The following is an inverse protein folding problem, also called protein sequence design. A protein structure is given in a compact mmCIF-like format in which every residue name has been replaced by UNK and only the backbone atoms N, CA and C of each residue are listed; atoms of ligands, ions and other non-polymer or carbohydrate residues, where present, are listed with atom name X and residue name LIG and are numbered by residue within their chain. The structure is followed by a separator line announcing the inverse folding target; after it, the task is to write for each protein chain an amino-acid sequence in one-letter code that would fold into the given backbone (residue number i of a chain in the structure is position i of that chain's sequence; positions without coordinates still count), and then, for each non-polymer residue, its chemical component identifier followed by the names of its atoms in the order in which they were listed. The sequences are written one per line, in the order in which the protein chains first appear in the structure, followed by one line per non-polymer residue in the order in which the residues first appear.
data_IF_563897438451
#
_entry.id   IF_563897438451
#
_cell.length_a   1.000
_cell.length_b   1.000
_cell.length_c   1.000
_cell.angle_alpha   90.00
_cell.angle_beta   90.00
_cell.angle_gamma   90.00
#
_symmetry.space_group_name_H-M   'P 1'
#
loop_
_entity.id
_entity.type
_entity.pdbx_description
1 polymer ?
#
# COMPACT_ATOMS: atom_id res chain seq x y z
N UNK A 1 65.08 -14.25 13.37
CA UNK A 1 63.48 -13.46 14.16
C UNK A 1 62.23 -14.16 13.54
N UNK A 2 61.59 -14.59 13.63
CA UNK A 2 60.26 -15.21 13.47
C UNK A 2 59.53 -14.45 12.28
N UNK A 3 59.49 -14.71 11.43
CA UNK A 3 58.30 -14.95 10.15
C UNK A 3 57.12 -14.72 10.72
N UNK A 4 56.29 -13.92 10.82
CA UNK A 4 54.63 -13.97 11.21
C UNK A 4 53.84 -13.22 9.88
N UNK A 5 53.07 -13.99 8.85
CA UNK A 5 52.11 -13.34 7.54
C UNK A 5 51.09 -12.64 7.89
N UNK A 6 50.77 -11.25 7.42
CA UNK A 6 49.53 -10.91 7.34
C UNK A 6 49.42 -10.33 5.99
N UNK A 7 48.30 -10.84 5.32
CA UNK A 7 47.37 -10.19 4.52
C UNK A 7 46.27 -10.75 4.98
N UNK A 8 45.00 -10.16 4.32
CA UNK A 8 45.26 -9.33 3.20
C UNK A 8 43.36 -8.25 3.90
N UNK A 9 43.86 -6.84 3.97
CA UNK A 9 42.31 -6.34 4.21
C UNK A 9 42.11 -5.59 3.08
N UNK A 10 41.19 -5.80 1.63
CA UNK A 10 40.47 -5.51 0.81
C UNK A 10 39.34 -4.41 1.57
N UNK A 11 39.99 -3.27 1.16
CA UNK A 11 39.28 -2.04 1.18
C UNK A 11 37.33 -2.04 1.03
N UNK A 12 36.54 -2.64 1.37
CA UNK A 12 35.17 -2.71 1.53
C UNK A 12 34.71 -2.37 -0.09
N UNK A 13 34.11 -3.15 -0.80
CA UNK A 13 34.20 -3.17 -2.17
C UNK A 13 32.65 -1.93 -2.42
N UNK A 14 32.88 -1.42 -2.97
CA UNK A 14 31.38 -0.98 -4.30
C UNK A 14 30.73 -0.57 -3.29
N UNK A 15 30.23 1.19 -3.42
CA UNK A 15 29.18 2.22 -3.41
C UNK A 15 28.46 1.23 -4.33
N UNK A 16 27.10 0.86 -3.66
CA UNK A 16 25.93 0.71 -3.74
C UNK A 16 24.84 2.00 -4.30
N UNK A 17 25.77 2.84 -5.52
CA UNK A 17 25.02 3.85 -5.59
C UNK A 17 24.17 3.46 -7.17
N UNK A 18 23.18 3.84 -7.02
CA UNK A 18 21.84 3.71 -7.50
C UNK A 18 21.09 2.95 -8.08
N UNK A 19 21.31 2.22 -6.86
CA UNK A 19 19.94 0.95 -6.86
C UNK A 19 18.47 1.76 -5.57
N UNK A 20 17.62 1.64 -6.30
CA UNK A 20 16.58 1.78 -5.45
C UNK A 20 16.24 0.44 -4.08
N UNK A 21 15.92 0.95 -2.84
CA UNK A 21 16.29 -0.26 -2.33
C UNK A 21 14.37 0.12 -1.54
N UNK A 22 13.79 -1.10 -1.72
CA UNK A 22 12.74 -1.24 -0.78
C UNK A 22 12.92 -1.70 0.57
N UNK A 23 11.70 -1.24 1.61
CA UNK A 23 11.87 -1.77 2.65
C UNK A 23 10.83 -1.99 3.36
N UNK A 24 10.69 -3.33 3.63
CA UNK A 24 9.09 -4.17 4.03
C UNK A 24 8.84 -4.09 4.91
N UNK A 25 7.56 -4.42 5.32
CA UNK A 25 6.93 -4.79 6.69
C UNK A 25 7.25 -6.01 6.84
N UNK A 26 8.16 -6.40 8.30
CA UNK A 26 8.73 -7.51 8.21
C UNK A 26 8.03 -9.02 8.40
N UNK A 27 7.92 -10.18 8.19
CA UNK A 27 7.43 -11.41 8.00
C UNK A 27 7.50 -11.72 10.34
N UNK A 28 8.26 -11.45 10.97
CA UNK A 28 7.93 -11.51 12.10
C UNK A 28 7.29 -10.93 13.20
N UNK A 29 6.41 -10.07 12.55
CA UNK A 29 5.27 -9.04 13.22
C UNK A 29 3.86 -10.07 13.37
N UNK A 30 3.10 -9.60 14.12
CA UNK A 30 1.73 -10.28 14.11
C UNK A 30 1.15 -9.82 13.09
N UNK A 31 -0.18 -9.89 13.25
CA UNK A 31 -1.26 -9.74 12.42
C UNK A 31 -1.74 -8.50 11.83
N UNK A 32 -1.66 -6.92 13.06
CA UNK A 32 -1.87 -5.91 12.69
C UNK A 32 -1.14 -5.32 12.60
N UNK A 33 -0.30 -4.72 11.70
CA UNK A 33 0.93 -3.33 11.38
C UNK A 33 0.42 -2.42 10.98
N UNK A 34 0.81 -1.10 11.47
CA UNK A 34 0.65 0.26 11.49
C UNK A 34 1.76 1.11 11.41
N UNK A 35 1.98 2.40 10.81
CA UNK A 35 3.08 3.22 10.99
C UNK A 35 2.20 4.12 12.16
N UNK A 36 2.97 4.62 12.79
CA UNK A 36 2.28 4.79 14.21
C UNK A 36 2.84 6.58 14.12
N UNK A 37 4.17 7.03 13.78
CA UNK A 37 5.05 8.14 13.37
C UNK A 37 6.13 7.98 12.60
N UNK A 38 6.27 8.99 11.87
CA UNK A 38 7.76 9.25 11.12
C UNK A 38 8.69 10.55 11.83
N UNK A 39 9.49 9.99 11.77
CA UNK A 39 10.99 10.68 12.80
C UNK A 39 11.56 11.52 11.67
N UNK A 40 11.41 10.70 10.24
CA UNK A 40 11.91 11.35 8.90
C UNK A 40 11.00 11.79 7.76
N UNK A 41 11.11 12.95 7.66
CA UNK A 41 10.13 12.98 6.09
C UNK A 41 10.56 12.64 4.64
N UNK A 42 9.39 12.53 3.74
CA UNK A 42 9.93 12.49 2.46
C UNK A 42 10.82 13.34 1.43
N UNK A 43 11.62 12.76 1.19
CA UNK A 43 12.84 14.25 0.32
C UNK A 43 14.20 13.82 1.61
N UNK A 44 14.13 13.95 2.50
CA UNK A 44 14.93 13.74 3.45
C UNK A 44 16.52 12.65 3.52
N UNK A 45 17.57 12.77 3.43
CA UNK A 45 18.80 12.23 3.67
C UNK A 45 19.04 11.42 4.38
N UNK A 46 19.08 10.21 4.46
CA UNK A 46 19.34 9.03 5.54
C UNK A 46 20.47 8.04 5.71
N UNK A 47 21.01 7.91 6.40
CA UNK A 47 22.15 6.79 6.40
C UNK A 47 21.92 5.19 7.54
N UNK A 48 23.03 4.37 7.25
CA UNK A 48 22.82 3.81 8.28
C UNK A 48 22.51 4.00 9.86
N UNK A 49 21.91 2.70 10.30
CA UNK A 49 21.35 3.39 12.14
C UNK A 49 20.85 4.70 11.93
N UNK A 50 19.97 5.46 11.38
CA UNK A 50 19.03 6.24 11.61
C UNK A 50 17.65 5.86 11.60
N UNK A 51 17.21 6.10 12.29
CA UNK A 51 15.65 5.97 12.70
C UNK A 51 14.61 6.46 11.75
N UNK A 52 13.85 5.86 11.09
CA UNK A 52 12.97 6.69 10.15
C UNK A 52 11.38 6.32 11.05
N UNK A 53 11.03 5.71 11.33
CA UNK A 53 9.85 5.54 12.24
C UNK A 53 9.54 4.64 13.28
N UNK A 54 8.37 4.98 13.86
CA UNK A 54 7.94 3.94 14.81
C UNK A 54 6.72 3.38 14.35
N UNK A 55 6.77 1.86 14.31
CA UNK A 55 5.61 1.10 13.55
C UNK A 55 4.77 -0.05 14.78
N UNK A 56 3.83 0.21 15.03
CA UNK A 56 2.94 -1.02 16.24
C UNK A 56 1.97 -2.41 15.27
N UNK A 57 3.06 -3.39 16.19
CA UNK A 57 1.83 -4.85 16.06
C UNK A 57 1.22 -4.90 17.42
N UNK A 58 0.27 -5.67 17.43
CA UNK A 58 -0.27 -6.52 18.26
C UNK A 58 0.70 -7.38 19.16
N UNK A 59 1.85 -7.19 19.07
CA UNK A 59 3.11 -7.76 19.94
C UNK A 59 3.68 -7.09 20.64
N UNK A 60 4.43 -5.78 19.73
CA UNK A 60 5.30 -4.87 20.14
C UNK A 60 5.18 -3.95 19.18
N UNK A 61 5.73 -2.63 19.80
CA UNK A 61 6.44 -1.78 19.54
C UNK A 61 7.86 -1.55 18.62
N UNK A 62 8.45 -0.86 17.57
CA UNK A 62 9.47 -0.75 17.42
C UNK A 62 9.60 0.04 15.90
N UNK A 63 11.10 0.63 15.96
CA UNK A 63 12.01 1.30 15.58
C UNK A 63 12.24 0.90 14.16
N UNK A 64 11.63 1.74 13.02
CA UNK A 64 12.52 1.51 12.04
C UNK A 64 13.44 1.92 11.82
N UNK A 65 14.74 1.31 11.66
CA UNK A 65 15.85 1.64 11.01
C UNK A 65 16.39 1.43 9.68
N UNK A 66 17.34 2.63 8.91
CA UNK A 66 17.83 1.90 8.00
C UNK A 66 18.92 1.16 7.72
N UNK A 67 19.26 0.32 6.86
CA UNK A 67 20.67 0.25 7.04
C UNK A 67 21.16 0.50 5.84
N UNK A 68 20.94 1.54 5.05
CA UNK A 68 21.50 1.75 3.51
C UNK A 68 21.16 3.89 3.52
N UNK A 69 22.67 4.21 2.81
CA UNK A 69 22.35 5.58 2.39
C UNK A 69 21.27 6.04 1.36
N UNK A 70 20.88 7.17 1.48
CA UNK A 70 19.75 7.96 0.30
C UNK A 70 19.20 8.83 0.64
N UNK A 71 18.43 9.03 -0.08
CA UNK A 71 16.81 9.88 -0.15
C UNK A 71 15.73 9.40 0.41
N UNK A 72 14.81 9.37 1.32
CA UNK A 72 13.52 8.89 1.80
C UNK A 72 12.44 9.15 0.40
N UNK A 73 12.58 8.22 -0.59
CA UNK A 73 11.12 8.37 -1.72
C UNK A 73 10.22 7.91 -1.57
N UNK A 74 9.87 7.33 -0.49
CA UNK A 74 8.48 6.78 -0.72
C UNK A 74 8.19 6.42 1.30
N UNK A 75 7.12 6.97 1.82
CA UNK A 75 6.85 6.61 3.08
C UNK A 75 5.23 5.85 3.01
N UNK A 76 5.05 5.13 3.76
CA UNK A 76 3.94 4.31 3.82
C UNK A 76 2.72 5.54 4.93
N UNK A 77 1.32 5.64 4.71
CA UNK A 77 0.47 6.20 5.25
C UNK A 77 0.94 6.01 6.62
N UNK A 78 0.29 6.66 7.17
CA UNK A 78 0.38 6.86 8.66
C UNK A 78 -1.05 6.23 9.63
N UNK A 79 -0.89 5.51 10.57
CA UNK A 79 -2.04 4.75 11.22
C UNK A 79 -3.29 3.69 10.29
N UNK A 80 -2.47 3.58 8.75
CA UNK A 80 -3.07 2.67 8.09
C UNK A 80 -2.81 1.00 8.44
N UNK A 81 -3.63 0.42 8.39
CA UNK A 81 -3.28 -1.53 8.52
C UNK A 81 -1.91 -1.55 7.07
N UNK A 82 -1.49 -2.45 7.63
CA UNK A 82 -0.49 -3.20 6.43
C UNK A 82 -0.47 -4.45 6.72
N UNK A 83 -0.07 -5.38 5.60
CA UNK A 83 0.23 -6.48 5.83
C UNK A 83 1.58 -6.68 5.54
N UNK A 84 2.17 -8.20 6.11
CA UNK A 84 3.77 -8.63 6.18
C UNK A 84 4.17 -8.51 4.91
N UNK A 85 5.33 -7.73 4.36
CA UNK A 85 5.57 -8.05 2.84
C UNK A 85 5.37 -6.45 2.25
N UNK A 86 4.67 -6.07 2.93
CA UNK A 86 4.22 -4.86 2.15
C UNK A 86 4.90 -3.12 2.12
N UNK A 87 4.99 -2.49 1.17
CA UNK A 87 6.15 -1.50 1.54
C UNK A 87 6.29 -0.39 2.26
N UNK A 88 7.04 -0.45 3.15
CA UNK A 88 7.00 0.43 4.05
C UNK A 88 7.91 1.99 3.94
N UNK A 89 8.71 2.13 3.11
CA UNK A 89 9.44 3.00 3.06
C UNK A 89 10.38 2.36 1.19
N UNK A 90 11.00 3.63 0.53
CA UNK A 90 11.71 3.67 -0.55
C UNK A 90 12.78 4.08 -0.15
N UNK A 91 14.01 4.09 -0.01
CA UNK A 91 15.52 4.61 -0.17
C UNK A 91 16.14 4.46 -1.15
N UNK A 92 16.46 5.73 -1.88
CA UNK A 92 17.83 5.71 -3.14
C UNK A 92 17.98 6.39 -3.34
N UNK A 93 18.45 6.97 -5.08
CA UNK A 93 18.59 8.64 -5.59
C UNK A 93 17.81 9.15 -4.92
N UNK A 94 17.60 10.54 -5.19
CA UNK A 94 17.29 11.90 -5.28
C UNK A 94 15.80 11.66 -6.29
N UNK A 95 16.17 11.54 -7.34
CA UNK A 95 15.32 11.67 -8.66
C UNK A 95 14.98 10.49 -8.97
N UNK A 96 15.00 8.85 -8.22
CA UNK A 96 14.84 7.52 -9.00
C UNK A 96 13.06 8.00 -9.03
N UNK A 97 12.75 6.93 -10.29
CA UNK A 97 11.45 6.56 -11.10
C UNK A 97 10.93 5.33 -9.79
N UNK A 98 10.46 5.66 -8.95
CA UNK A 98 10.01 4.39 -7.87
C UNK A 98 8.80 3.83 -8.35
N UNK A 99 8.37 4.40 -9.20
CA UNK A 99 6.85 3.98 -10.09
C UNK A 99 6.81 2.27 -10.35
N UNK A 100 7.68 1.77 -10.88
CA UNK A 100 7.64 0.68 -11.05
C UNK A 100 7.82 -0.41 -9.90
N UNK A 101 8.33 -0.10 -8.26
CA UNK A 101 7.65 -0.41 -7.48
C UNK A 101 7.03 -0.45 -6.41
N UNK A 102 6.16 0.78 -6.83
CA UNK A 102 4.86 1.10 -6.45
C UNK A 102 3.46 0.07 -7.50
N UNK A 103 4.07 0.29 -8.60
CA UNK A 103 3.32 -0.45 -9.45
C UNK A 103 3.19 -2.42 -8.81
N UNK A 104 4.34 -2.56 -8.05
CA UNK A 104 4.13 -4.28 -8.05
C UNK A 104 3.90 -4.68 -6.60
N UNK A 105 3.53 -3.50 -5.94
CA UNK A 105 3.31 -3.35 -5.11
C UNK A 105 1.71 -4.71 -4.67
N UNK A 106 1.75 -6.04 -4.35
CA UNK A 106 0.62 -6.92 -4.23
C UNK A 106 -0.63 -6.44 -3.52
N UNK A 107 -0.85 -5.43 -2.91
CA UNK A 107 -2.87 -5.25 -2.17
C UNK A 107 -2.45 -3.55 -1.88
N UNK A 108 -1.10 -2.56 -2.69
CA UNK A 108 -1.79 -1.57 -2.06
C UNK A 108 -1.90 -0.08 -3.47
N UNK A 109 -2.97 -0.09 -4.17
CA UNK A 109 -3.50 1.07 -4.16
C UNK A 109 -3.99 1.64 -3.18
N UNK A 110 -3.73 2.92 -2.58
CA UNK A 110 -3.58 3.02 -0.67
C UNK A 110 -4.90 4.08 -1.53
N UNK A 111 -5.76 4.68 -0.66
CA UNK A 111 -6.14 4.25 0.45
C UNK A 111 -7.92 4.76 0.60
N UNK A 112 -8.20 4.51 1.91
CA UNK A 112 -9.06 5.69 2.18
C UNK A 112 -10.43 5.17 2.04
N UNK A 113 -11.40 4.51 1.04
CA UNK A 113 -12.38 4.00 1.27
C UNK A 113 -12.88 2.59 1.66
N UNK A 114 -12.27 2.34 2.78
CA UNK A 114 -12.88 1.17 3.95
C UNK A 114 -14.70 1.55 3.73
N UNK A 115 -15.12 0.68 3.24
CA UNK A 115 -16.68 0.96 2.81
C UNK A 115 -17.72 0.01 3.53
N UNK A 116 -18.43 -0.44 4.41
CA UNK A 116 -19.34 -1.89 4.08
C UNK A 116 -19.86 -2.19 2.98
N UNK A 117 -19.80 -3.45 2.67
CA UNK A 117 -20.38 -3.97 1.49
C UNK A 117 -21.04 -3.49 1.43
N UNK A 118 -21.57 -3.48 -0.24
CA UNK A 118 -23.39 -2.40 -0.47
C UNK A 118 -23.16 -1.00 0.01
N UNK A 119 -22.48 -0.42 0.73
CA UNK A 119 -22.22 1.43 0.75
C UNK A 119 -22.15 1.78 -0.58
N UNK A 120 -23.00 3.49 -0.58
CA UNK A 120 -22.76 3.67 -1.52
C UNK A 120 -22.31 5.13 -1.37
N UNK A 121 -21.31 5.50 -2.31
CA UNK A 121 -20.33 7.35 -2.18
C UNK A 121 -21.00 8.12 -3.50
N UNK A 122 -21.25 9.12 -2.90
CA UNK A 122 -20.49 9.83 -3.90
C UNK A 122 -19.23 10.48 -3.99
N UNK A 123 -18.32 10.31 -4.88
CA UNK A 123 -16.78 10.64 -5.32
C UNK A 123 -17.18 11.89 -6.03
N UNK A 124 -16.39 12.47 -6.04
CA UNK A 124 -15.26 13.55 -7.06
C UNK A 124 -14.30 12.81 -7.90
N UNK A 125 -13.42 11.86 -7.75
CA UNK A 125 -12.92 11.82 -8.68
C UNK A 125 -13.07 10.59 -9.77
N UNK A 126 -12.75 9.93 -11.16
CA UNK A 126 -13.03 9.84 -12.22
C UNK A 126 -12.31 7.95 -12.19
N UNK A 127 -11.54 8.02 -11.35
CA UNK A 127 -10.60 6.34 -10.88
C UNK A 127 -11.83 5.76 -10.11
N UNK A 128 -12.59 4.61 -10.54
CA UNK A 128 -13.45 4.07 -9.43
C UNK A 128 -11.85 2.80 -8.77
N UNK A 129 -12.15 2.90 -7.47
CA UNK A 129 -10.92 2.35 -7.19
C UNK A 129 -11.10 0.72 -6.49
N UNK A 130 -9.89 0.25 -6.78
CA UNK A 130 -10.12 -1.29 -6.34
C UNK A 130 -11.46 -1.55 -5.15
N UNK A 131 -12.38 -3.26 -4.85
CA UNK A 131 -13.56 -3.41 -4.29
C UNK A 131 -14.08 -2.79 -4.18
N UNK A 132 -14.30 -1.29 -5.50
CA UNK A 132 -15.54 -1.08 -6.01
C UNK A 132 -16.10 -0.93 -7.34
N UNK A 133 -17.57 -0.40 -7.50
CA UNK A 133 -17.98 -0.48 -8.98
C UNK A 133 -18.55 0.37 -9.17
N UNK A 134 -18.95 1.04 -10.12
CA UNK A 134 -19.54 2.32 -10.92
C UNK A 134 -21.10 1.95 -10.28
N UNK A 135 -21.71 2.52 -9.74
CA UNK A 135 -23.54 2.71 -9.68
C UNK A 135 -24.33 3.09 -11.10
N UNK A 136 -23.84 2.38 -12.47
CA UNK A 136 -24.26 2.73 -13.44
C UNK A 136 -25.38 2.02 -14.05
N UNK A 137 -25.48 0.41 -13.09
CA UNK A 137 -26.70 -0.44 -13.97
C UNK A 137 -26.49 -1.68 -14.33
N UNK A 138 -25.20 -1.60 -14.12
CA UNK A 138 -24.37 -2.96 -14.59
C UNK A 138 -24.78 -4.51 -14.25
N UNK A 139 -25.30 -5.60 -14.96
CA UNK A 139 -25.25 -6.79 -14.39
C UNK A 139 -23.70 -7.25 -14.66
N UNK A 140 -23.66 -8.24 -13.06
CA UNK A 140 -22.49 -8.71 -12.30
C UNK A 140 -22.76 -10.02 -12.11
N UNK A 141 -21.89 -10.86 -12.27
CA UNK A 141 -21.76 -12.08 -11.74
C UNK A 141 -22.04 -12.39 -10.71
N UNK A 142 -23.22 -13.47 -9.85
CA UNK A 142 -23.17 -13.06 -8.14
C UNK A 142 -21.90 -14.20 -7.89
N UNK A 143 -21.26 -14.89 -8.90
CA UNK A 143 -19.94 -15.82 -8.77
C UNK A 143 -18.84 -14.19 -7.82
N UNK A 144 -18.64 -13.79 -8.98
CA UNK A 144 -17.73 -12.66 -8.47
C UNK A 144 -17.63 -11.67 -7.38
N UNK A 145 -19.07 -11.46 -6.91
CA UNK A 145 -19.53 -10.72 -5.74
C UNK A 145 -20.52 -11.12 -5.10
N UNK A 146 -19.81 -11.91 -3.96
CA UNK A 146 -21.06 -13.11 -3.42
C UNK A 146 -21.45 -12.18 -2.08
N UNK A 147 -20.91 -11.64 -1.83
CA UNK A 147 -20.67 -10.81 -0.57
C UNK A 147 -21.93 -9.20 -0.69
N UNK A 148 -21.45 -8.91 -1.90
CA UNK A 148 -22.46 -7.50 -2.49
C UNK A 148 -23.78 -7.95 -2.86
N UNK A 149 -23.56 -9.70 -3.10
CA UNK A 149 -24.54 -9.96 -3.53
C UNK A 149 -26.02 -10.16 -2.17
N UNK A 150 -25.41 -10.60 -1.24
CA UNK A 150 -25.73 -10.72 0.33
C UNK A 150 -26.22 -9.62 0.49
N UNK A 151 -25.87 -8.34 0.69
CA UNK A 151 -26.32 -7.32 1.00
C UNK A 151 -27.37 -6.72 0.19
N UNK A 152 -27.04 -6.72 -1.18
CA UNK A 152 -28.34 -6.14 -1.92
C UNK A 152 -29.10 -6.65 -3.08
N UNK A 153 -28.73 -8.16 -2.92
CA UNK A 153 -30.03 -9.31 -3.41
C UNK A 153 -30.03 -9.09 -4.82
N UNK A 154 -31.31 -8.82 -5.39
CA UNK A 154 -31.73 -9.03 -6.73
C UNK A 154 -32.23 -7.44 -6.79
N UNK A 155 -32.37 -6.51 -5.58
CA UNK A 155 -33.04 -5.20 -5.64
C UNK A 155 -33.07 -4.16 -6.82
N UNK A 156 -32.44 -4.30 -8.01
CA UNK A 156 -31.61 -3.53 -8.97
C UNK A 156 -32.15 -4.56 -9.91
N UNK A 157 -32.51 -5.68 -10.29
CA UNK A 157 -32.69 -6.26 -11.35
C UNK A 157 -32.14 -8.26 -11.23
N UNK A 158 -32.40 -9.17 -11.52
CA UNK A 158 -32.06 -10.52 -11.63
C UNK A 158 -31.87 -11.40 -12.85
N UNK A 159 -30.59 -11.98 -13.15
CA UNK A 159 -30.14 -12.77 -14.07
C UNK A 159 -30.47 -13.78 -13.53
N UNK A 160 -29.94 -14.77 -14.56
CA UNK A 160 -29.46 -16.69 -14.77
C UNK A 160 -28.68 -16.29 -12.97
N UNK A 161 -27.86 -15.98 -13.30
CA UNK A 161 -26.35 -16.02 -12.43
C UNK A 161 -25.47 -14.77 -11.81
N UNK A 162 -26.77 -13.81 -12.37
CA UNK A 162 -26.04 -11.92 -12.28
C UNK A 162 -27.29 -11.05 -11.02
N UNK A 163 -26.84 -10.21 -10.62
CA UNK A 163 -28.11 -9.63 -10.30
C UNK A 163 -26.96 -8.02 -11.31
N UNK A 164 -28.01 -7.21 -11.05
CA UNK A 164 -27.81 -5.73 -11.25
C UNK A 164 -27.41 -4.61 -10.71
N UNK A 165 -26.82 -3.46 -10.43
CA UNK A 165 -25.92 -2.71 -9.80
C UNK A 165 -26.79 -1.54 -9.80
N UNK A 166 -27.21 -0.27 -8.79
CA UNK A 166 -27.88 0.53 -8.82
C UNK A 166 -27.59 1.27 -9.97
N UNK A 167 -28.28 1.98 -10.70
CA UNK A 167 -28.43 3.36 -11.70
C UNK A 167 -28.74 4.34 -11.07
N UNK A 168 -27.65 4.91 -10.30
CA UNK A 168 -27.65 6.06 -9.77
C UNK A 168 -26.80 7.41 -10.69
N UNK A 169 -28.29 8.16 -10.96
CA UNK A 169 -27.63 9.81 -11.50
C UNK A 169 -26.92 10.91 -10.47
N UNK A 170 -25.88 11.23 -10.80
CA UNK A 170 -25.08 12.16 -9.87
C UNK A 170 -25.43 13.34 -10.12
N UNK A 171 -25.46 14.24 -9.39
CA UNK A 171 -26.47 15.70 -9.65
C UNK A 171 -25.03 16.80 -10.11
N UNK A 172 -23.76 15.97 -10.50
CA UNK A 172 -22.61 16.86 -11.55
C UNK A 172 -21.92 15.83 -12.67
N UNK A 173 -22.17 16.54 -13.68
CA UNK A 173 -20.85 15.23 -14.27
C UNK A 173 -19.78 15.23 -13.91
N UNK A 174 -19.38 16.13 -13.15
CA UNK A 174 -17.78 15.45 -12.26
C UNK A 174 -17.81 14.68 -10.72
N UNK A 175 -18.94 14.61 -10.75
CA UNK A 175 -19.31 13.54 -9.88
C UNK A 175 -19.84 11.99 -10.08
N UNK A 176 -19.66 10.73 -9.25
CA UNK A 176 -20.07 9.26 -9.46
C UNK A 176 -20.06 9.29 -8.62
N UNK A 177 -21.43 7.48 -8.73
CA UNK A 177 -21.93 7.10 -7.01
C UNK A 177 -21.22 5.76 -7.50
N UNK A 178 -19.99 5.31 -6.61
CA UNK A 178 -19.78 3.93 -6.54
C UNK A 178 -20.05 3.01 -5.46
N UNK A 179 -20.26 1.67 -5.81
CA UNK A 179 -20.76 1.08 -4.30
C UNK A 179 -19.55 0.32 -4.29
N UNK A 180 -19.53 -0.33 -2.51
CA UNK A 180 -18.14 -0.91 -2.22
C UNK A 180 -18.90 -2.72 -2.54
N UNK A 181 -17.89 -3.41 -2.83
CA UNK A 181 -17.89 -4.51 -2.90
C UNK A 181 -17.12 -5.67 -1.86
N UNK A 182 -16.51 -5.28 -1.20
CA UNK A 182 -15.87 -6.10 -0.23
C UNK A 182 -15.25 -4.97 0.95
#
# INVERSE_FOLDING_TARGET
MLGSLFSPGQSPKKQSEGVLEPIRMPEAFGKHLQVVQWYKAAGAWVKPGDVLAEVESDIACFELETVSSGYLLYQAPLGQPMEKGDLLAIIGPKDADINPLLQNEPERRAPFISGMVGEIRLVAFDEVPQNWLPCNGASVAVADYPELFSAIGSRFGMGIDSFALPALKAPDHRLQFIICTH
#
